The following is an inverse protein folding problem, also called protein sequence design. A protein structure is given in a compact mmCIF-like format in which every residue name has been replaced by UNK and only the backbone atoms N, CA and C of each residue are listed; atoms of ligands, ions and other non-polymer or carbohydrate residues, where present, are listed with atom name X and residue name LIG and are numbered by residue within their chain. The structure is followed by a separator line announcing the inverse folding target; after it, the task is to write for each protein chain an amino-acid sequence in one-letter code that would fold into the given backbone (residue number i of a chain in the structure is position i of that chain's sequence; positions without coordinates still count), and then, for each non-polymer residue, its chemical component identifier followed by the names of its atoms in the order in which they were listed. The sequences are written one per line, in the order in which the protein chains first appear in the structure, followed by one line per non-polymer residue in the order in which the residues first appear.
data_IF_167337579740
#
_entry.id   IF_167337579740
#
_cell.length_a   1.000
_cell.length_b   1.000
_cell.length_c   1.000
_cell.angle_alpha   90.00
_cell.angle_beta   90.00
_cell.angle_gamma   90.00
#
_symmetry.space_group_name_H-M   'P 1'
#
loop_
_entity.id
_entity.type
_entity.pdbx_description
1 polymer ?
#
# COMPACT_ATOMS: atom_id res chain seq x y z
N UNK A 1 20.69 6.37 -25.34
CA UNK A 1 20.70 6.86 -24.19
C UNK A 1 21.35 5.53 -23.12
N UNK A 2 22.12 6.11 -22.51
CA UNK A 2 23.05 4.27 -21.36
C UNK A 2 22.05 4.51 -20.22
N UNK A 3 22.20 2.75 -19.96
CA UNK A 3 21.95 2.93 -18.40
C UNK A 3 22.27 4.14 -17.77
N UNK A 4 23.13 4.80 -17.25
CA UNK A 4 23.73 5.45 -16.85
C UNK A 4 23.49 7.08 -16.73
N UNK A 5 22.92 7.36 -17.91
CA UNK A 5 21.93 8.34 -18.57
C UNK A 5 20.72 8.33 -17.19
N UNK A 6 20.05 7.60 -17.92
CA UNK A 6 18.74 7.40 -17.65
C UNK A 6 18.53 6.96 -15.86
N UNK A 7 19.65 6.51 -15.97
CA UNK A 7 19.60 6.18 -14.22
C UNK A 7 19.66 7.60 -13.43
N UNK A 8 20.32 8.23 -13.95
CA UNK A 8 20.70 9.90 -12.92
C UNK A 8 20.01 10.56 -13.72
N UNK A 9 18.74 10.05 -14.45
CA UNK A 9 18.02 11.42 -14.70
C UNK A 9 16.72 11.02 -13.72
N UNK A 10 16.37 10.04 -14.25
CA UNK A 10 14.91 9.52 -12.59
C UNK A 10 15.79 9.25 -11.24
N UNK A 11 17.09 9.79 -11.21
CA UNK A 11 17.53 9.51 -9.89
C UNK A 11 17.34 11.20 -9.35
N UNK A 12 17.34 11.93 -10.09
CA UNK A 12 16.15 13.46 -9.34
C UNK A 12 15.24 13.73 -9.11
N UNK A 13 14.11 12.75 -9.28
CA UNK A 13 13.16 12.75 -8.48
C UNK A 13 12.48 11.75 -8.04
N UNK A 14 13.57 10.29 -7.95
CA UNK A 14 13.14 8.48 -7.75
C UNK A 14 14.12 8.59 -5.85
N UNK A 15 14.19 7.86 -5.52
CA UNK A 15 14.89 7.06 -4.27
C UNK A 15 15.59 6.04 -4.64
N UNK A 16 14.57 5.52 -5.42
CA UNK A 16 15.32 4.07 -6.18
C UNK A 16 15.43 4.15 -7.84
N UNK A 17 15.92 3.96 -8.41
CA UNK A 17 15.82 3.62 -9.98
C UNK A 17 16.50 1.87 -10.01
N UNK A 18 16.29 1.81 -11.12
CA UNK A 18 16.76 0.36 -11.79
C UNK A 18 15.92 -0.14 -13.25
N UNK A 19 17.04 -0.23 -13.74
CA UNK A 19 16.60 -0.83 -14.87
C UNK A 19 16.94 -2.05 -15.67
N UNK A 20 16.00 -2.23 -16.33
CA UNK A 20 15.69 -4.28 -16.43
C UNK A 20 15.20 -4.32 -18.03
N UNK A 21 15.89 -5.01 -18.87
CA UNK A 21 14.88 -5.74 -20.38
C UNK A 21 13.80 -6.15 -20.00
N UNK A 22 12.56 -5.31 -20.67
CA UNK A 22 11.04 -5.92 -20.45
C UNK A 22 10.90 -7.27 -20.85
N UNK A 23 11.38 -7.92 -22.12
CA UNK A 23 11.52 -9.11 -22.23
C UNK A 23 12.25 -10.66 -21.10
N UNK A 24 13.01 -9.94 -20.01
CA UNK A 24 13.19 -10.93 -19.30
C UNK A 24 12.30 -10.73 -18.21
N UNK A 25 12.21 -9.88 -17.70
CA UNK A 25 10.74 -9.95 -16.57
C UNK A 25 9.48 -10.71 -17.45
N UNK A 26 9.34 -10.29 -18.19
CA UNK A 26 8.22 -11.27 -18.89
C UNK A 26 8.41 -12.51 -18.64
N UNK A 27 9.37 -13.36 -19.46
CA UNK A 27 10.54 -14.66 -19.41
C UNK A 27 10.18 -15.20 -17.70
N UNK A 28 10.26 -14.35 -16.57
CA UNK A 28 10.14 -14.22 -15.47
C UNK A 28 9.02 -14.76 -14.68
N UNK A 29 7.95 -13.50 -15.04
CA UNK A 29 6.97 -13.61 -14.67
C UNK A 29 5.61 -14.64 -15.36
N UNK A 30 6.45 -15.56 -16.30
CA UNK A 30 5.80 -16.36 -17.17
C UNK A 30 6.03 -17.92 -16.13
N UNK A 31 7.32 -17.91 -16.55
CA UNK A 31 7.84 -18.86 -15.33
C UNK A 31 7.34 -19.03 -13.76
N UNK A 32 7.28 -17.94 -13.53
CA UNK A 32 6.52 -17.66 -11.75
C UNK A 32 4.37 -18.02 -12.13
N UNK A 33 4.46 -18.80 -13.09
CA UNK A 33 3.20 -19.07 -13.14
C UNK A 33 1.84 -17.27 -13.34
N UNK A 34 2.56 -16.34 -13.62
CA UNK A 34 1.94 -15.18 -13.46
C UNK A 34 1.38 -14.73 -14.90
N UNK A 35 0.25 -14.25 -14.34
CA UNK A 35 -0.81 -13.38 -15.78
C UNK A 35 -0.03 -12.46 -15.88
N UNK A 36 0.41 -12.15 -17.54
CA UNK A 36 1.57 -10.88 -17.93
C UNK A 36 0.16 -10.72 -19.15
N UNK A 37 0.56 -8.95 -19.23
CA UNK A 37 -0.08 -8.39 -20.33
C UNK A 37 1.27 -8.55 -21.54
N UNK A 38 1.33 -8.53 -22.74
CA UNK A 38 2.45 -8.59 -23.68
C UNK A 38 3.06 -6.77 -24.00
N UNK A 39 4.08 -7.08 -23.09
CA UNK A 39 4.73 -5.33 -23.36
C UNK A 39 5.80 -5.57 -25.01
N UNK A 40 5.44 -4.39 -25.14
CA UNK A 40 6.16 -4.26 -26.38
C UNK A 40 7.45 -3.46 -26.41
N UNK A 41 7.47 -2.29 -25.40
CA UNK A 41 9.01 -1.75 -25.13
C UNK A 41 9.75 -2.47 -24.25
N UNK A 42 10.79 -2.11 -25.17
CA UNK A 42 12.05 -2.61 -25.20
C UNK A 42 12.34 -3.00 -23.55
N UNK A 43 12.57 -1.62 -23.14
CA UNK A 43 13.55 -0.94 -21.67
C UNK A 43 11.98 -0.77 -20.29
N UNK A 44 12.33 -1.22 -19.22
CA UNK A 44 12.10 -1.44 -17.85
C UNK A 44 12.68 -0.40 -17.23
N UNK A 45 12.16 0.77 -16.84
CA UNK A 45 12.51 1.52 -15.67
C UNK A 45 11.81 1.29 -14.07
N UNK A 46 12.34 0.72 -13.08
CA UNK A 46 11.88 0.39 -12.17
C UNK A 46 11.87 1.05 -10.77
N UNK A 47 11.08 2.03 -10.44
CA UNK A 47 11.31 3.44 -9.89
C UNK A 47 10.24 2.91 -8.34
N UNK A 48 11.13 3.44 -7.19
CA UNK A 48 11.00 3.65 -5.63
C UNK A 48 10.96 4.80 -4.97
N UNK A 49 10.34 5.47 -4.40
CA UNK A 49 9.96 6.85 -3.54
C UNK A 49 9.62 6.17 -2.18
N UNK A 50 10.99 6.52 -1.36
CA UNK A 50 10.55 6.51 -0.17
C UNK A 50 9.18 7.38 0.45
N UNK A 51 8.17 6.47 1.71
CA UNK A 51 7.59 7.28 2.84
C UNK A 51 7.92 7.23 3.73
N UNK A 52 7.27 8.37 4.28
CA UNK A 52 7.85 8.26 6.33
C UNK A 52 7.87 7.31 6.95
N UNK A 53 7.85 6.24 7.71
CA UNK A 53 7.16 5.67 9.42
C UNK A 53 7.17 6.61 10.21
N UNK A 54 5.33 7.11 10.00
CA UNK A 54 5.08 7.70 10.85
C UNK A 54 3.68 6.95 11.55
N UNK A 55 4.23 6.58 13.32
CA UNK A 55 3.49 6.48 14.24
C UNK A 55 2.14 7.49 14.79
N UNK A 56 0.94 7.25 14.21
CA UNK A 56 0.07 7.89 14.58
C UNK A 56 -1.27 6.80 15.34
N UNK A 57 -1.38 7.32 16.74
CA UNK A 57 -2.82 6.63 17.32
C UNK A 57 -3.97 6.73 17.17
N UNK A 58 -4.98 6.47 16.97
CA UNK A 58 -5.86 6.46 17.29
C UNK A 58 -6.63 7.48 18.52
N UNK A 59 -7.52 8.28 18.24
CA UNK A 59 -8.04 9.11 19.61
C UNK A 59 -9.43 8.79 19.90
N UNK A 60 -10.08 9.63 20.73
CA UNK A 60 -11.62 8.97 20.88
C UNK A 60 -12.25 10.05 19.84
N UNK A 61 -11.70 11.59 19.03
CA UNK A 61 -12.25 11.70 18.11
C UNK A 61 -11.80 11.24 16.82
N UNK A 62 -10.41 10.67 16.56
CA UNK A 62 -9.96 10.38 15.23
C UNK A 62 -9.93 8.96 14.72
N UNK A 63 -9.63 8.59 14.01
CA UNK A 63 -9.05 7.05 13.56
C UNK A 63 -7.87 7.37 12.54
N UNK A 64 -6.89 6.41 12.35
CA UNK A 64 -6.04 6.50 11.64
C UNK A 64 -5.74 5.08 10.59
N UNK A 65 -5.28 5.51 9.55
CA UNK A 65 -5.38 4.52 8.93
C UNK A 65 -3.63 3.83 8.75
N UNK A 66 -3.30 2.95 7.71
CA UNK A 66 -1.79 2.66 7.83
C UNK A 66 -0.80 3.86 6.66
N UNK A 67 0.16 3.54 7.94
CA UNK A 67 1.51 4.68 6.90
C UNK A 67 1.28 4.70 5.41
N UNK A 68 1.10 3.83 4.33
CA UNK A 68 1.26 4.12 3.49
C UNK A 68 0.04 4.51 2.76
N UNK A 69 -0.60 5.22 2.97
CA UNK A 69 -1.96 6.73 2.86
C UNK A 69 -1.30 7.79 3.69
N UNK A 70 -0.24 7.92 3.99
CA UNK A 70 0.04 9.15 4.77
C UNK A 70 0.05 9.83 3.91
N UNK A 71 -0.23 11.51 3.60
CA UNK A 71 0.12 12.13 2.78
C UNK A 71 -0.70 12.36 1.36
N UNK A 72 -0.29 12.86 0.55
CA UNK A 72 -1.07 12.92 -1.04
C UNK A 72 -1.21 11.84 -1.51
N UNK A 73 -1.62 11.11 -2.37
CA UNK A 73 -2.36 10.35 -2.91
C UNK A 73 -0.74 9.48 -3.74
N UNK A 74 0.05 8.49 -3.61
CA UNK A 74 1.42 8.23 -4.30
C UNK A 74 0.99 7.51 -5.73
N UNK A 75 0.03 7.51 -6.24
CA UNK A 75 -0.30 7.25 -7.37
C UNK A 75 -0.27 8.52 -8.10
N UNK A 76 -1.20 9.78 -7.80
CA UNK A 76 -0.62 10.68 -8.58
C UNK A 76 0.67 11.72 -8.15
N UNK A 77 1.49 11.27 -7.43
CA UNK A 77 2.86 11.70 -6.79
C UNK A 77 3.47 11.23 -7.91
N UNK A 78 3.44 10.04 -7.86
CA UNK A 78 4.41 8.74 -8.90
C UNK A 78 4.40 9.19 -10.12
N UNK A 79 3.08 9.19 -10.95
CA UNK A 79 2.61 9.23 -11.94
C UNK A 79 2.90 10.82 -12.49
N UNK A 80 3.06 11.62 -11.56
CA UNK A 80 3.43 12.93 -12.07
C UNK A 80 5.11 13.67 -11.75
N UNK A 81 5.82 12.47 -11.15
CA UNK A 81 7.25 12.89 -11.08
C UNK A 81 7.48 12.23 -12.24
N UNK A 82 6.98 10.97 -12.55
CA UNK A 82 7.70 10.28 -13.95
C UNK A 82 7.19 11.14 -15.12
N UNK A 83 5.77 11.64 -15.12
CA UNK A 83 5.54 12.41 -16.67
C UNK A 83 6.78 13.67 -16.59
N UNK A 84 6.76 14.01 -15.57
CA UNK A 84 7.71 15.49 -15.59
C UNK A 84 9.07 15.59 -16.33
N UNK A 85 9.56 13.69 -15.87
CA UNK A 85 10.88 13.87 -16.58
C UNK A 85 11.03 13.43 -17.58
N UNK A 86 9.51 12.61 -18.39
CA UNK A 86 9.71 11.94 -19.55
C UNK A 86 9.50 12.88 -20.47
N UNK A 87 8.28 14.12 -20.22
CA UNK A 87 8.04 15.28 -21.25
C UNK A 87 9.51 15.60 -21.80
N UNK A 88 10.38 15.70 -20.79
CA UNK A 88 11.70 16.25 -21.21
C UNK A 88 12.56 15.65 -22.08
N UNK A 89 12.58 14.28 -22.58
CA UNK A 89 13.11 13.34 -23.04
C UNK A 89 12.53 12.62 -24.09
N UNK A 90 11.43 13.52 -24.60
CA UNK A 90 10.99 13.20 -26.32
C UNK A 90 10.94 11.21 -26.08
N UNK A 91 10.59 10.59 -25.80
CA UNK A 91 10.72 9.47 -25.79
C UNK A 91 9.19 8.78 -25.97
N UNK A 92 8.83 7.64 -26.43
CA UNK A 92 7.35 7.01 -26.00
C UNK A 92 7.28 6.38 -25.04
N UNK A 93 6.52 6.32 -23.97
CA UNK A 93 6.32 6.04 -22.87
C UNK A 93 5.15 4.91 -22.50
N UNK A 94 4.69 4.43 -21.62
CA UNK A 94 4.03 3.55 -20.90
C UNK A 94 4.42 3.51 -19.43
N UNK A 95 3.51 4.22 -18.49
CA UNK A 95 3.70 4.01 -16.60
C UNK A 95 2.46 2.74 -16.21
N UNK A 96 3.12 2.12 -15.35
CA UNK A 96 2.26 1.92 -14.15
C UNK A 96 2.40 2.05 -12.66
N UNK A 97 1.78 2.38 -11.97
CA UNK A 97 1.79 2.57 -10.86
C UNK A 97 0.39 1.71 -10.25
N UNK A 98 0.06 0.59 -9.65
CA UNK A 98 -0.04 -0.62 -8.79
C UNK A 98 -1.89 -0.91 -9.82
N UNK A 99 -2.10 0.05 -10.12
CA UNK A 99 -3.62 -0.30 -11.07
C UNK A 99 -2.99 -1.38 -12.82
N UNK A 100 -2.45 -2.24 -12.76
CA UNK A 100 -1.75 -2.34 -14.31
C UNK A 100 -1.17 -4.26 -13.75
N UNK A 101 -1.53 -5.03 -14.67
CA UNK A 101 -1.00 -6.43 -15.79
C UNK A 101 0.31 -6.77 -14.80
N UNK A 102 1.19 -5.88 -14.29
CA UNK A 102 2.69 -6.42 -14.22
C UNK A 102 3.08 -6.04 -12.42
N UNK A 103 3.76 -7.25 -12.21
CA UNK A 103 4.05 -7.49 -10.56
C UNK A 103 5.39 -6.21 -10.79
N UNK A 104 4.77 -5.21 -9.75
CA UNK A 104 6.14 -4.58 -9.69
C UNK A 104 7.25 -5.08 -8.62
N UNK A 105 6.50 -5.83 -7.84
CA UNK A 105 7.81 -6.39 -6.91
C UNK A 105 8.78 -7.42 -7.57
N UNK A 106 7.98 -8.03 -8.49
CA UNK A 106 9.06 -9.03 -9.28
C UNK A 106 9.60 -7.84 -9.73
N UNK A 107 9.58 -7.27 -10.79
CA UNK A 107 10.29 -6.12 -11.01
C UNK A 107 11.36 -5.11 -10.42
N UNK A 108 11.19 -5.09 -9.53
CA UNK A 108 11.77 -4.46 -8.60
C UNK A 108 12.50 -5.33 -7.89
N UNK A 109 12.76 -6.35 -7.57
CA UNK A 109 13.57 -7.24 -7.39
C UNK A 109 14.59 -7.65 -8.49
N UNK A 110 14.16 -8.43 -9.59
CA UNK A 110 14.93 -7.81 -10.92
C UNK A 110 15.68 -6.69 -11.50
N UNK A 111 15.21 -6.02 -10.56
CA UNK A 111 16.36 -4.70 -11.12
C UNK A 111 17.02 -3.92 -9.72
N UNK A 112 17.12 -5.14 -9.17
CA UNK A 112 17.96 -4.46 -8.04
C UNK A 112 17.39 -3.99 -6.91
N UNK A 113 15.79 -3.54 -6.77
CA UNK A 113 16.21 -2.35 -5.69
C UNK A 113 15.83 -3.28 -4.35
N UNK A 114 15.74 -4.23 -4.08
CA UNK A 114 15.84 -5.15 -3.05
C UNK A 114 15.19 -6.65 -2.76
N UNK A 115 15.26 -7.21 -2.35
CA UNK A 115 14.55 -8.52 -2.23
C UNK A 115 13.20 -8.97 -1.62
N UNK A 116 12.50 -10.48 -2.22
CA UNK A 116 11.31 -10.63 -1.40
C UNK A 116 11.23 -10.94 -0.45
N UNK A 117 10.66 -10.23 0.55
CA UNK A 117 10.77 -10.84 2.15
C UNK A 117 9.79 -11.56 2.60
N UNK A 118 9.83 -12.41 3.60
CA UNK A 118 8.75 -13.27 4.37
C UNK A 118 7.46 -12.76 4.12
N UNK A 119 7.14 -11.69 4.55
CA UNK A 119 5.88 -11.00 4.79
C UNK A 119 5.76 -9.91 2.86
N UNK A 120 6.49 -10.74 1.63
CA UNK A 120 5.68 -10.49 0.68
C UNK A 120 6.27 -8.91 -0.15
N UNK A 121 6.78 -8.45 0.87
CA UNK A 121 7.32 -6.82 0.58
C UNK A 121 8.69 -6.93 0.20
N UNK A 122 8.73 -5.93 -0.35
CA UNK A 122 10.48 -5.81 -1.33
C UNK A 122 11.29 -5.15 -0.17
N UNK A 123 12.28 -5.47 0.21
CA UNK A 123 13.32 -4.91 1.61
C UNK A 123 14.87 -4.51 0.57
N UNK A 124 14.86 -3.13 0.75
CA UNK A 124 15.86 -2.05 0.09
C UNK A 124 17.04 -2.38 1.80
N UNK A 125 17.96 -1.97 1.32
CA UNK A 125 18.91 -1.80 2.76
C UNK A 125 18.84 -0.40 2.49
N UNK A 126 18.37 0.16 2.32
CA UNK A 126 18.39 1.91 2.81
C UNK A 126 17.28 2.37 3.50
N UNK A 127 16.03 1.68 2.63
CA UNK A 127 14.81 2.29 2.92
C UNK A 127 14.17 1.04 3.59
N UNK A 128 14.78 0.00 3.66
CA UNK A 128 13.44 -1.49 4.39
C UNK A 128 12.64 -1.35 3.11
N UNK A 129 11.29 -1.65 4.01
CA UNK A 129 10.14 -1.51 3.07
C UNK A 129 9.23 -0.35 3.15
N UNK A 130 9.42 0.64 3.02
CA UNK A 130 9.02 2.09 3.52
C UNK A 130 8.96 2.76 2.14
N UNK A 131 8.97 1.76 1.42
CA UNK A 131 8.60 2.38 -0.53
C UNK A 131 7.70 2.57 -1.35
N UNK A 132 7.11 3.65 -2.35
CA UNK A 132 5.96 3.24 -3.49
C UNK A 132 7.01 2.21 -4.57
N UNK A 133 6.16 1.86 -5.00
CA UNK A 133 7.06 1.56 -6.43
C UNK A 133 5.84 1.73 -7.97
N UNK A 134 6.75 2.06 -9.01
CA UNK A 134 6.53 2.52 -10.07
C UNK A 134 7.19 2.24 -11.53
N UNK A 135 6.67 1.79 -12.28
CA UNK A 135 7.25 1.00 -13.62
C UNK A 135 7.13 2.24 -14.45
N UNK A 136 8.09 2.06 -15.45
CA UNK A 136 7.73 3.04 -16.94
C UNK A 136 8.32 1.82 -17.64
N UNK A 137 8.15 2.19 -18.83
CA UNK A 137 7.41 1.63 -20.42
C UNK A 137 8.23 1.98 -21.32
N UNK A 138 9.79 2.17 -21.56
CA UNK A 138 10.25 3.02 -22.43
C UNK A 138 10.33 2.47 -24.01
N UNK A 139 10.04 3.09 -24.78
CA UNK A 139 10.18 2.63 -26.31
C UNK A 139 11.90 2.87 -26.76
N UNK A 140 12.29 2.36 -25.93
CA UNK A 140 13.98 2.50 -26.62
C UNK A 140 14.88 1.59 -26.45
N UNK A 141 15.60 0.66 -26.78
CA UNK A 141 16.57 -0.11 -26.49
C UNK A 141 17.78 0.26 -25.68
N UNK A 142 18.25 -0.19 -24.54
CA UNK A 142 19.18 -0.14 -23.54
C UNK A 142 20.00 -1.45 -23.89
N UNK A 143 21.58 -0.99 -23.90
CA UNK A 143 22.16 -2.45 -24.06
C UNK A 143 23.32 -3.00 -22.93
N UNK A 144 22.82 -2.63 -22.19
CA UNK A 144 23.68 -2.81 -20.71
C UNK A 144 23.08 -3.75 -19.74
N UNK A 145 24.13 -4.63 -19.80
CA UNK A 145 23.23 -6.27 -18.88
C UNK A 145 23.44 -5.79 -17.17
N UNK A 146 22.50 -5.73 -16.34
CA UNK A 146 22.42 -5.43 -14.87
C UNK A 146 22.82 -6.51 -14.55
N UNK A 147 24.41 -6.87 -13.97
CA UNK A 147 24.54 -8.10 -12.76
C UNK A 147 23.76 -7.43 -11.28
N UNK A 148 22.66 -8.28 -11.31
CA UNK A 148 22.51 -7.91 -9.87
C UNK A 148 22.64 -8.71 -8.82
N UNK A 149 22.86 -8.36 -7.65
CA UNK A 149 23.50 -9.32 -6.44
C UNK A 149 22.31 -9.48 -5.67
N UNK A 150 21.24 -10.33 -5.65
CA UNK A 150 20.37 -9.99 -4.68
C UNK A 150 20.16 -10.71 -3.43
N UNK A 151 20.99 -10.31 -2.69
CA UNK A 151 20.66 -11.64 -1.25
C UNK A 151 19.28 -11.48 -0.61
N UNK A 152 18.72 -12.73 -0.24
CA UNK A 152 17.47 -13.13 0.29
C UNK A 152 18.42 -13.01 2.08
N UNK A 153 18.07 -11.78 2.90
CA UNK A 153 18.39 -11.16 4.38
C UNK A 153 17.50 -11.87 5.64
N UNK A 154 16.35 -12.64 5.09
CA UNK A 154 15.05 -12.96 6.01
C UNK A 154 16.01 -14.19 6.88
N UNK A 155 16.96 -15.30 5.97
CA UNK A 155 17.27 -16.52 6.97
C UNK A 155 16.12 -16.87 7.65
N UNK A 156 16.09 -16.93 9.65
CA UNK A 156 15.48 -17.92 10.39
C UNK A 156 14.41 -16.87 10.86
N UNK A 157 14.72 -15.64 10.42
CA UNK A 157 13.50 -15.03 11.44
C UNK A 157 12.19 -14.96 10.55
N UNK A 158 11.01 -14.76 11.17
CA UNK A 158 9.85 -15.60 11.39
C UNK A 158 8.58 -14.13 12.07
N UNK A 159 9.02 -13.16 12.85
CA UNK A 159 8.88 -11.61 13.17
C UNK A 159 7.35 -11.96 12.45
N UNK A 160 7.69 -11.40 11.19
CA UNK A 160 5.86 -10.85 10.28
C UNK A 160 5.15 -12.19 10.17
N UNK A 161 5.41 -13.39 10.43
CA UNK A 161 4.33 -14.63 10.03
C UNK A 161 3.93 -14.44 11.57
N UNK A 162 4.96 -14.29 12.95
CA UNK A 162 4.17 -14.66 14.51
C UNK A 162 3.49 -13.62 14.63
N UNK A 163 3.66 -12.40 14.04
CA UNK A 163 2.74 -11.05 14.28
C UNK A 163 1.52 -10.80 13.45
N UNK A 164 1.29 -11.85 12.34
CA UNK A 164 0.20 -11.42 11.58
C UNK A 164 -0.97 -12.34 12.19
N UNK A 165 -1.97 -11.15 12.76
CA UNK A 165 -3.11 -11.62 13.52
C UNK A 165 -4.34 -12.63 12.78
N UNK A 166 -4.41 -12.51 11.32
CA UNK A 166 -5.07 -13.44 10.74
C UNK A 166 -4.40 -14.25 10.24
N UNK A 167 -3.14 -14.92 10.46
CA UNK A 167 -2.38 -16.01 9.70
C UNK A 167 -2.32 -15.72 7.76
N UNK A 168 -2.08 -14.54 7.56
CA UNK A 168 -1.65 -14.43 6.21
C UNK A 168 -0.56 -15.07 5.58
N UNK A 169 0.28 -14.66 6.34
CA UNK A 169 1.55 -15.07 6.41
C UNK A 169 2.16 -16.31 7.30
N UNK A 170 2.86 -17.17 6.33
CA UNK A 170 3.39 -18.56 6.59
C UNK A 170 4.50 -18.90 6.34
N UNK A 171 5.43 -20.26 7.18
CA UNK A 171 6.62 -20.59 6.23
C UNK A 171 6.12 -21.26 4.56
N UNK A 172 4.98 -21.51 3.95
CA UNK A 172 4.21 -21.90 3.08
C UNK A 172 4.24 -21.11 2.09
N UNK A 173 3.96 -19.94 2.59
CA UNK A 173 3.72 -18.73 1.97
C UNK A 173 2.92 -17.60 2.11
N UNK A 174 2.28 -16.83 1.43
CA UNK A 174 1.00 -15.62 1.70
C UNK A 174 -0.06 -16.19 0.56
N UNK A 175 -1.14 -15.84 1.80
CA UNK A 175 -2.72 -16.16 1.43
C UNK A 175 -3.10 -14.63 1.26
N UNK A 176 -3.13 -13.79 0.04
CA UNK A 176 -3.90 -12.11 0.40
C UNK A 176 -4.72 -12.55 0.92
N UNK A 177 -5.98 -13.39 0.49
CA UNK A 177 -7.83 -13.28 0.64
C UNK A 177 -7.67 -13.05 2.39
N UNK A 178 -6.63 -13.71 3.02
CA UNK A 178 -6.41 -13.25 4.73
C UNK A 178 -5.79 -11.97 5.23
N UNK A 179 -5.40 -11.61 4.30
CA UNK A 179 -4.11 -10.30 4.98
C UNK A 179 -5.36 -9.38 5.33
N UNK A 180 -5.28 -8.50 6.35
CA UNK A 180 -6.07 -7.46 6.99
C UNK A 180 -5.80 -6.27 5.70
N UNK A 181 -4.75 -6.08 5.03
CA UNK A 181 -4.97 -4.79 4.15
C UNK A 181 -6.12 -5.27 2.89
N UNK A 182 -6.09 -6.48 2.84
CA UNK A 182 -6.91 -6.69 1.53
C UNK A 182 -8.18 -6.97 2.03
N UNK A 183 -8.74 -7.24 2.98
CA UNK A 183 -10.34 -8.02 4.00
C UNK A 183 -10.87 -6.70 4.29
N UNK A 184 -10.10 -5.17 4.49
CA UNK A 184 -10.60 -3.99 4.86
C UNK A 184 -10.82 -2.90 4.21
N UNK A 185 -10.40 -3.99 2.99
CA UNK A 185 -10.29 -3.01 1.62
C UNK A 185 -11.81 -3.64 0.88
N UNK A 186 -12.17 -4.82 1.24
CA UNK A 186 -13.19 -5.73 0.58
C UNK A 186 -14.86 -5.34 0.75
N UNK A 187 -15.78 -5.39 -0.33
CA UNK A 187 -16.78 -4.77 -0.07
C UNK A 187 -17.52 -6.44 0.25
N UNK A 188 -17.14 -7.28 1.39
CA UNK A 188 -17.76 -8.60 1.68
C UNK A 188 -18.21 -8.88 3.23
N UNK A 189 -18.89 -9.02 3.62
CA UNK A 189 -19.16 -9.61 5.18
C UNK A 189 -17.91 -10.43 5.68
N UNK A 190 -17.39 -10.08 6.84
CA UNK A 190 -16.45 -10.14 7.41
C UNK A 190 -16.58 -11.65 8.55
N UNK A 191 -15.32 -12.05 8.64
CA UNK A 191 -15.52 -13.56 9.93
C UNK A 191 -15.10 -12.44 11.23
N UNK A 192 -15.38 -13.56 12.08
CA UNK A 192 -15.44 -13.42 13.36
C UNK A 192 -14.33 -12.63 13.50
N UNK A 193 -13.20 -13.49 13.17
CA UNK A 193 -11.87 -13.40 13.32
C UNK A 193 -10.96 -12.41 12.78
N UNK A 194 -12.02 -11.87 11.58
CA UNK A 194 -11.54 -10.42 10.81
C UNK A 194 -11.78 -9.16 11.53
N UNK A 195 -13.45 -9.27 11.72
CA UNK A 195 -13.50 -8.39 12.83
C UNK A 195 -12.76 -8.29 14.35
N UNK A 196 -12.33 -8.80 14.80
CA UNK A 196 -11.77 -9.12 15.98
C UNK A 196 -10.19 -8.42 15.88
N UNK A 197 -10.16 -8.91 14.97
CA UNK A 197 -8.60 -8.52 14.24
C UNK A 197 -8.01 -7.29 14.16
N UNK A 198 -8.86 -6.37 13.37
CA UNK A 198 -8.64 -4.87 12.39
C UNK A 198 -8.73 -4.02 13.57
N UNK A 199 -7.29 -3.27 12.94
CA UNK A 199 -6.94 -2.05 14.23
C UNK A 199 -7.12 -1.33 13.84
N UNK A 200 -6.97 -1.05 12.01
CA UNK A 200 -6.94 -0.05 11.03
C UNK A 200 -8.11 0.63 10.36
N UNK A 201 -8.16 2.21 10.73
CA UNK A 201 -9.00 2.54 9.46
C UNK A 201 -9.02 1.93 7.98
N UNK A 202 -7.75 2.00 7.52
CA UNK A 202 -7.76 1.34 6.21
C UNK A 202 -6.01 0.87 5.71
N UNK A 203 -6.02 -0.38 5.38
CA UNK A 203 -4.70 -1.05 5.56
C UNK A 203 -3.99 -1.84 6.62
N UNK A 204 -2.73 -1.97 6.52
CA UNK A 204 -2.15 -2.82 7.02
C UNK A 204 -0.72 -2.70 7.77
N UNK A 205 0.14 -2.30 8.78
CA UNK A 205 1.45 -2.38 9.46
C UNK A 205 2.42 -3.17 9.82
N UNK A 206 1.50 -4.10 10.37
CA UNK A 206 1.95 -5.25 11.33
C UNK A 206 3.07 -5.67 11.01
N UNK A 207 3.15 -6.62 9.35
CA UNK A 207 4.25 -7.15 9.05
C UNK A 207 5.13 -6.69 8.62
N UNK A 208 5.11 -4.87 8.45
CA UNK A 208 6.51 -3.86 8.21
C UNK A 208 6.89 -3.34 9.47
N UNK A 209 6.07 -2.97 10.59
CA UNK A 209 6.31 -2.67 12.24
C UNK A 209 6.96 -3.52 12.05
N UNK A 210 6.70 -5.04 12.69
CA UNK A 210 7.90 -5.84 13.47
C UNK A 210 9.28 -6.61 12.67
N UNK A 211 9.55 -5.87 11.34
CA UNK A 211 10.45 -6.60 10.99
C UNK A 211 11.45 -5.75 11.39
N UNK A 212 12.55 -6.54 11.69
CA UNK A 212 14.11 -6.25 11.91
C UNK A 212 15.08 -4.97 10.69
N UNK A 213 14.23 -5.50 9.51
CA UNK A 213 15.48 -4.41 8.13
C UNK A 213 14.71 -3.15 8.22
N UNK A 214 13.58 -2.94 9.22
CA UNK A 214 12.71 -1.79 9.07
C UNK A 214 13.17 -1.13 10.42
N UNK A 215 14.15 -1.42 11.17
CA UNK A 215 14.58 -0.34 12.55
C UNK A 215 15.31 0.71 12.23
N UNK A 216 16.93 0.18 11.63
CA UNK A 216 17.51 1.14 11.24
C UNK A 216 17.72 2.00 9.62
N UNK A 217 16.86 2.07 9.36
CA UNK A 217 16.14 3.08 7.90
C UNK A 217 17.02 4.37 7.68
N UNK A 218 16.67 4.66 7.00
CA UNK A 218 17.29 6.27 6.47
C UNK A 218 15.37 7.04 6.05
N UNK A 219 15.09 7.78 6.90
CA UNK A 219 14.13 8.84 7.38
C UNK A 219 14.36 9.94 6.39
N UNK A 220 13.78 9.85 4.99
CA UNK A 220 13.31 10.71 3.80
C UNK A 220 11.88 11.11 3.66
N UNK A 221 11.31 12.17 4.00
CA UNK A 221 10.53 12.72 3.48
C UNK A 221 10.21 13.41 2.71
N UNK A 222 9.45 12.81 1.76
CA UNK A 222 9.45 13.69 0.26
C UNK A 222 8.18 14.98 0.96
N UNK A 223 8.03 16.26 0.05
CA UNK A 223 6.79 17.48 0.42
C UNK A 223 5.35 16.90 0.35
N UNK A 224 5.51 15.78 -0.93
CA UNK A 224 4.10 15.27 -1.17
C UNK A 224 3.56 14.46 -0.24
N UNK A 225 4.33 14.30 0.91
CA UNK A 225 4.10 12.91 1.94
C UNK A 225 4.50 13.54 3.62
N UNK A 226 4.28 14.58 3.11
CA UNK A 226 4.19 15.27 4.83
C UNK A 226 2.64 15.43 5.42
N UNK A 227 2.27 15.10 6.55
CA UNK A 227 1.19 15.24 7.26
C UNK A 227 0.73 16.83 7.03
N UNK A 228 -0.48 16.49 6.50
CA UNK A 228 -2.12 17.46 6.06
C UNK A 228 -2.65 17.51 7.12
N UNK A 229 -2.76 16.48 8.18
CA UNK A 229 -4.06 16.67 9.38
C UNK A 229 -5.17 15.60 8.71
N UNK A 230 -5.47 15.35 7.33
CA UNK A 230 -6.10 14.47 6.77
C UNK A 230 -5.74 12.64 7.20
N UNK A 231 -4.80 12.64 7.97
CA UNK A 231 -4.40 11.25 7.73
C UNK A 231 -5.16 10.66 9.24
N UNK A 232 -5.57 11.91 10.33
CA UNK A 232 -6.53 11.71 11.31
C UNK A 232 -8.13 11.92 10.81
N UNK A 233 -8.41 11.03 11.05
CA UNK A 233 -10.13 10.73 10.15
C UNK A 233 -10.93 11.26 11.19
N UNK A 234 -12.05 12.49 11.08
CA UNK A 234 -12.47 12.61 12.35
C UNK A 234 -13.72 11.75 12.25
N UNK A 235 -13.86 11.27 13.42
CA UNK A 235 -15.23 9.84 13.56
C UNK A 235 -16.70 10.40 13.02
N UNK A 236 -16.87 11.65 13.55
CA UNK A 236 -17.94 12.75 13.53
C UNK A 236 -18.05 12.73 11.84
N UNK A 237 -17.37 13.45 11.07
CA UNK A 237 -17.14 13.49 9.77
C UNK A 237 -17.77 12.21 8.87
N UNK A 238 -16.78 10.98 9.16
CA UNK A 238 -17.27 10.22 8.43
C UNK A 238 -18.27 9.26 8.46
N UNK A 239 -19.48 9.64 9.94
CA UNK A 239 -20.68 9.03 10.08
C UNK A 239 -21.95 9.99 9.69
N UNK A 240 -21.10 11.49 9.56
CA UNK A 240 -22.47 12.48 9.31
C UNK A 240 -22.42 12.94 7.68
N UNK A 241 -21.41 13.24 7.23
CA UNK A 241 -21.11 13.77 6.09
C UNK A 241 -21.48 12.93 5.15
N UNK A 242 -22.21 13.78 3.57
CA UNK A 242 -22.48 12.88 2.52
C UNK A 242 -20.67 12.56 2.07
N UNK A 243 -21.26 11.54 1.40
CA UNK A 243 -19.98 11.04 0.33
C UNK A 243 -19.35 12.26 -0.67
N UNK A 244 -19.53 13.64 -0.72
CA UNK A 244 -19.58 14.39 -1.79
C UNK A 244 -18.53 14.87 -0.46
N UNK A 245 -19.41 15.83 0.23
CA UNK A 245 -18.36 16.44 1.51
C UNK A 245 -17.36 15.86 2.05
N UNK A 246 -17.67 14.72 2.51
CA UNK A 246 -16.09 13.57 2.85
C UNK A 246 -15.18 13.79 2.26
N UNK A 247 -15.69 13.25 0.30
CA UNK A 247 -14.47 12.80 -0.42
C UNK A 247 -13.65 14.65 -0.79
N UNK A 248 -14.39 15.63 -0.49
CA UNK A 248 -14.25 16.96 -0.96
C UNK A 248 -12.64 17.43 0.52
N UNK A 249 -13.48 17.17 1.71
CA UNK A 249 -12.60 17.43 2.79
C UNK A 249 -11.16 16.61 2.86
N UNK A 250 -11.31 15.34 2.27
CA UNK A 250 -10.39 14.46 2.91
C UNK A 250 -9.62 14.09 1.39
N UNK A 251 -9.75 15.08 0.33
CA UNK A 251 -9.47 15.22 -0.77
C UNK A 251 -7.77 14.56 -0.98
N UNK A 252 -7.53 14.16 -1.93
CA UNK A 252 -6.09 13.54 -2.34
C UNK A 252 -5.61 12.73 -1.34
N UNK A 253 -6.32 11.85 -0.30
CA UNK A 253 -5.99 10.75 0.12
C UNK A 253 -6.45 9.27 -0.57
N UNK A 254 -4.71 8.26 -0.49
CA UNK A 254 -5.42 7.21 -0.99
C UNK A 254 -6.35 6.38 -0.57
N UNK A 255 -6.99 6.55 1.17
CA UNK A 255 -7.76 5.72 1.36
C UNK A 255 -9.32 5.90 1.17
N UNK A 256 -9.03 6.96 -0.06
CA UNK A 256 -10.57 7.27 -0.35
C UNK A 256 -10.80 6.55 -1.56
N UNK A 257 -10.06 5.92 -2.03
CA UNK A 257 -10.38 4.82 -3.73
C UNK A 257 -11.51 4.06 -3.47
N UNK A 258 -11.56 3.42 -2.42
CA UNK A 258 -12.61 2.16 -1.80
C UNK A 258 -13.94 2.58 -1.86
N UNK A 259 -13.70 4.19 -1.48
CA UNK A 259 -15.19 4.87 -0.80
C UNK A 259 -15.64 4.72 0.19
N UNK A 260 -16.12 5.84 0.83
CA UNK A 260 -16.54 6.43 2.48
C UNK A 260 -17.23 4.82 3.15
N UNK A 261 -18.27 3.89 2.41
CA UNK A 261 -18.70 3.04 3.35
C UNK A 261 -17.71 2.00 3.66
N UNK A 262 -16.66 1.91 2.89
CA UNK A 262 -15.39 0.92 3.63
C UNK A 262 -15.17 1.80 4.79
N UNK A 263 -14.64 3.06 5.00
CA UNK A 263 -13.73 3.29 5.82
C UNK A 263 -15.37 3.36 7.45
N UNK A 264 -16.37 3.73 7.07
CA UNK A 264 -17.21 3.43 8.22
C UNK A 264 -17.02 2.13 8.37
N UNK A 265 -17.35 0.89 7.93
CA UNK A 265 -17.06 -0.12 8.22
C UNK A 265 -15.79 -0.67 9.18
N UNK A 266 -14.68 -0.43 8.51
CA UNK A 266 -13.07 -0.51 9.41
C UNK A 266 -13.46 0.51 10.58
N UNK A 267 -14.49 2.10 10.60
CA UNK A 267 -14.06 2.61 11.92
C UNK A 267 -15.10 1.43 13.33
N UNK A 268 -15.84 1.01 12.54
CA UNK A 268 -16.95 0.21 13.41
C UNK A 268 -16.13 -0.73 14.31
N UNK A 269 -15.30 -1.34 13.44
CA UNK A 269 -14.09 -2.44 13.91
C UNK A 269 -13.04 -2.14 14.95
N UNK A 270 -12.83 -0.63 14.90
CA UNK A 270 -11.86 -0.19 15.32
C UNK A 270 -12.25 0.37 16.56
N UNK A 271 -13.93 0.92 16.46
CA UNK A 271 -14.20 1.68 17.66
C UNK A 271 -14.61 0.45 18.48
N UNK A 272 -14.82 -0.56 18.27
CA UNK A 272 -15.32 -1.85 19.00
C UNK A 272 -14.02 -2.30 19.84
N UNK A 273 -12.65 -2.56 19.33
CA UNK A 273 -11.35 -2.83 19.55
C UNK A 273 -11.24 -1.97 20.88
N UNK A 274 -11.52 -0.63 20.22
CA UNK A 274 -11.01 0.64 21.58
C UNK A 274 -12.11 0.56 22.77
N UNK A 275 -13.39 -0.38 22.98
CA UNK A 275 -14.42 -0.26 23.73
C UNK A 275 -15.07 1.35 24.07
N UNK A 276 -15.07 1.66 22.53
CA UNK A 276 -15.57 3.26 22.69
C UNK A 276 -17.14 3.60 22.25
N UNK A 277 -18.15 3.38 23.37
CA UNK A 277 -19.71 3.49 23.27
C UNK A 277 -19.96 4.62 22.90
N UNK A 278 -19.08 6.04 22.66
CA UNK A 278 -19.46 7.20 22.62
C UNK A 278 -20.26 7.45 21.12
N UNK A 279 -20.28 6.92 20.23
CA UNK A 279 -20.55 6.82 19.04
C UNK A 279 -21.80 6.24 18.98
N UNK A 280 -22.49 5.49 19.69
CA UNK A 280 -23.26 4.85 19.48
C UNK A 280 -24.22 4.78 18.81
N UNK A 281 -25.65 6.02 19.24
CA UNK A 281 -26.32 6.20 18.65
C UNK A 281 -26.07 6.87 17.13
N UNK A 282 -25.24 7.68 17.19
CA UNK A 282 -24.64 8.27 15.61
C UNK A 282 -24.52 7.38 14.86
N UNK A 283 -23.81 5.71 15.41
CA UNK A 283 -23.56 4.47 14.52
C UNK A 283 -25.00 4.09 14.18
N UNK A 284 -26.05 3.77 15.44
CA UNK A 284 -27.11 2.75 14.83
C UNK A 284 -28.05 4.11 13.80
N UNK A 285 -28.23 4.95 13.78
CA UNK A 285 -28.85 5.92 12.72
C UNK A 285 -28.46 5.55 11.34
N UNK A 286 -27.15 4.49 11.07
CA UNK A 286 -26.46 4.18 10.05
C UNK A 286 -27.31 2.95 9.35
N UNK A 287 -28.26 2.25 10.71
CA UNK A 287 -28.61 0.79 10.34
C UNK A 287 -29.16 0.98 8.60
N UNK A 288 -29.83 1.33 8.14
CA UNK A 288 -30.58 0.86 7.44
C UNK A 288 -30.50 1.57 5.67
N UNK A 289 -29.14 2.41 5.66
CA UNK A 289 -28.64 2.96 4.85
C UNK A 289 -27.90 2.20 3.37
N UNK A 290 -27.25 1.51 4.07
CA UNK A 290 -26.17 1.28 3.43
C UNK A 290 -26.23 -0.65 3.04
N UNK A 291 -24.94 -1.12 2.31
CA UNK A 291 -24.92 -2.62 1.76
C UNK A 291 -25.10 -3.30 2.64
N UNK A 292 -25.86 -4.71 2.91
CA UNK A 292 -25.69 -5.82 3.85
C UNK A 292 -24.30 -6.18 4.23
N UNK A 293 -23.28 -6.29 3.78
CA UNK A 293 -21.76 -6.34 4.10
C UNK A 293 -21.70 -5.15 5.38
N UNK A 294 -21.73 -3.75 5.24
CA UNK A 294 -21.74 -3.27 5.89
C UNK A 294 -22.65 -3.88 7.38
N UNK A 295 -23.69 -3.84 7.17
CA UNK A 295 -24.76 -3.86 8.06
C UNK A 295 -24.77 -5.06 9.04
N UNK A 296 -24.00 -6.04 8.37
CA UNK A 296 -24.06 -7.52 9.42
C UNK A 296 -22.70 -6.87 10.15
N UNK A 297 -21.81 -6.21 9.93
CA UNK A 297 -20.70 -5.72 10.57
C UNK A 297 -21.07 -5.12 11.61
N UNK A 298 -22.09 -3.97 11.47
CA UNK A 298 -22.92 -3.45 12.37
C UNK A 298 -23.64 -3.76 13.41
N UNK A 299 -24.65 -4.62 13.16
CA UNK A 299 -25.12 -5.45 14.19
C UNK A 299 -24.26 -6.45 14.87
N UNK A 300 -23.10 -6.95 13.96
CA UNK A 300 -22.45 -7.79 14.83
C UNK A 300 -21.54 -7.01 16.18
N UNK A 301 -21.05 -5.69 15.84
CA UNK A 301 -20.36 -4.75 16.27
C UNK A 301 -21.40 -4.17 17.61
N UNK A 302 -22.55 -3.81 17.35
CA UNK A 302 -23.45 -3.52 18.14
C UNK A 302 -23.64 -4.12 19.11
N UNK A 303 -23.41 -5.18 18.93
CA UNK A 303 -23.77 -6.50 19.69
C UNK A 303 -22.93 -6.87 20.80
N UNK A 304 -21.59 -6.90 20.40
CA UNK A 304 -20.53 -6.47 21.01
C UNK A 304 -20.12 -5.94 21.73
N UNK A 305 -20.29 -4.18 21.41
CA UNK A 305 -20.44 -3.22 22.57
C UNK A 305 -21.46 -2.90 23.45
N UNK A 306 -22.87 -3.41 23.36
CA UNK A 306 -23.39 -3.92 24.68
C UNK A 306 -23.40 -4.80 25.74
N UNK A 307 -22.11 -5.72 25.29
CA UNK A 307 -21.82 -6.91 26.17
C UNK A 307 -20.47 -6.00 26.61
N UNK A 308 -20.16 -5.49 26.84
CA UNK A 308 -18.84 -4.61 27.52
C UNK A 308 -19.60 -3.57 28.32
#
# INVERSE_FOLDING_TARGET
MTNNELQTIFQSKFDLVGIIQTKDYLKAALAMGKDVILETYPTMVVLGLSYPKRIIKHTNTHLVPSFYTFGKDYHLVLKQRMTDILNELNIEYRLGVDNHNHDERLAAMMAGLGYFAKNQLIINKTYGSYFFLGLVFLNTEISDEIKLDIVDDCGTCRKCIDACPVGALSEDGYEMTKCMSHYNQSKRILTDLEIDSNYSLFGCDICQMVCPKNINIQKKTHPEFELSGKEMVSIVDLFTDSERVFKEKYTDMPYLWKGKTILMRNALLVLNRLKSTSYMDLIESTSHKYPIWYQDTLDRVLKQMKEH
#
